data_IF_602262668363
#
_entry.id   IF_602262668363
#
_cell.length_a   1.000
_cell.length_b   1.000
_cell.length_c   1.000
_cell.angle_alpha   90.00
_cell.angle_beta   90.00
_cell.angle_gamma   90.00
#
_symmetry.space_group_name_H-M   'P 1'
#
loop_
_entity.id
_entity.type
_entity.pdbx_description
1 polymer ?
#
# COMPACT_ATOMS: atom_id res chain seq x y z
N UNK A 1 14.43 -0.55 -14.28
CA UNK A 1 15.44 -1.14 -13.44
C UNK A 1 16.77 -1.27 -14.08
N UNK A 2 17.75 -0.68 -13.67
CA UNK A 2 19.34 -1.33 -14.27
C UNK A 2 19.06 -2.85 -14.93
N UNK A 3 19.62 -3.14 -15.97
CA UNK A 3 19.68 -4.67 -16.92
C UNK A 3 20.82 -5.30 -15.88
N UNK A 4 21.44 -5.03 -15.57
CA UNK A 4 22.75 -5.19 -14.68
C UNK A 4 22.43 -5.80 -13.29
N UNK A 5 20.97 -5.23 -12.76
CA UNK A 5 20.87 -5.48 -11.61
C UNK A 5 19.96 -6.87 -11.68
N UNK A 6 19.12 -6.70 -12.62
CA UNK A 6 18.47 -8.37 -13.13
C UNK A 6 19.07 -9.09 -13.11
N UNK A 7 20.44 -9.04 -14.05
CA UNK A 7 21.32 -10.16 -14.02
C UNK A 7 22.03 -10.71 -12.72
N UNK A 8 22.38 -9.53 -12.05
CA UNK A 8 22.96 -9.86 -10.52
C UNK A 8 21.95 -10.88 -9.89
N UNK A 9 20.80 -10.55 -9.95
CA UNK A 9 19.46 -11.34 -9.36
C UNK A 9 19.46 -12.95 -9.81
N UNK A 10 19.45 -12.89 -11.31
CA UNK A 10 19.57 -14.15 -11.73
C UNK A 10 20.71 -15.19 -11.36
N UNK A 11 21.65 -14.58 -10.95
CA UNK A 11 23.22 -15.28 -10.69
C UNK A 11 22.99 -15.20 -8.79
N UNK A 12 21.82 -14.95 -7.91
CA UNK A 12 21.51 -14.86 -6.34
C UNK A 12 21.88 -13.85 -5.47
N UNK A 13 22.91 -12.76 -6.16
CA UNK A 13 22.74 -11.59 -5.34
C UNK A 13 21.91 -11.20 -4.80
N UNK A 14 21.87 -10.79 -3.53
CA UNK A 14 21.03 -10.20 -2.83
C UNK A 14 20.98 -8.39 -3.38
N UNK A 15 19.93 -8.13 -3.80
CA UNK A 15 19.79 -6.57 -4.09
C UNK A 15 18.57 -5.78 -2.71
N UNK A 16 19.31 -4.99 -1.93
CA UNK A 16 18.27 -4.67 -1.26
C UNK A 16 17.23 -4.25 -1.26
N UNK A 17 15.96 -3.87 -0.59
CA UNK A 17 14.48 -3.26 -1.19
C UNK A 17 14.95 -1.65 -0.72
N UNK A 18 14.93 -1.26 -2.35
CA UNK A 18 14.73 0.03 -2.08
C UNK A 18 13.56 1.19 -1.73
N UNK A 19 13.70 1.85 -0.61
CA UNK A 19 12.69 2.16 -0.04
C UNK A 19 11.73 3.15 -0.66
N UNK A 20 11.56 2.72 -1.65
CA UNK A 20 10.69 3.63 -2.73
C UNK A 20 9.78 4.62 -2.11
N UNK A 21 8.80 4.22 -1.04
CA UNK A 21 8.15 5.30 -0.39
C UNK A 21 8.72 6.77 0.04
N UNK A 22 10.41 6.38 0.78
CA UNK A 22 11.21 7.42 0.74
C UNK A 22 11.55 8.06 -0.49
N UNK A 23 11.53 7.52 -1.52
CA UNK A 23 11.79 8.07 -2.83
C UNK A 23 10.52 9.37 -3.23
N UNK A 24 9.71 8.72 -3.53
CA UNK A 24 8.68 9.17 -3.47
C UNK A 24 8.61 10.57 -2.74
N UNK A 25 8.62 10.66 -1.40
CA UNK A 25 8.27 11.56 -0.67
C UNK A 25 9.15 12.90 -1.14
N UNK A 26 10.39 12.48 -1.56
CA UNK A 26 11.37 13.48 -1.71
C UNK A 26 10.65 14.36 -3.63
N UNK A 27 10.76 13.10 -3.75
CA UNK A 27 10.06 13.72 -5.63
C UNK A 27 8.85 14.17 -5.35
N UNK A 28 7.88 14.35 -4.18
CA UNK A 28 6.24 14.92 -4.22
C UNK A 28 6.79 16.12 -3.60
N UNK A 29 8.03 16.40 -2.73
CA UNK A 29 8.49 17.58 -2.25
C UNK A 29 8.47 18.72 -3.30
N UNK A 30 9.21 18.10 -4.10
CA UNK A 30 10.06 19.08 -5.30
C UNK A 30 8.55 19.38 -6.48
N UNK A 31 7.68 18.36 -6.53
CA UNK A 31 6.03 18.65 -7.09
C UNK A 31 5.98 19.48 -6.29
N UNK A 32 5.36 19.50 -5.19
CA UNK A 32 4.46 20.62 -4.48
C UNK A 32 5.28 21.96 -4.23
N UNK A 33 6.52 22.22 -4.41
CA UNK A 33 7.20 22.91 -4.35
C UNK A 33 7.14 24.23 -5.73
N UNK A 34 7.31 22.91 -6.91
CA UNK A 34 7.35 23.97 -8.59
C UNK A 34 5.69 24.39 -8.43
N UNK A 35 4.68 23.35 -7.75
CA UNK A 35 3.60 23.44 -8.25
C UNK A 35 3.03 24.61 -7.04
N UNK A 36 3.52 25.36 -6.09
CA UNK A 36 3.01 25.90 -5.23
C UNK A 36 2.04 25.24 -4.63
N UNK A 37 2.40 23.75 -4.13
CA UNK A 37 0.90 22.84 -3.28
C UNK A 37 1.73 22.89 -1.42
N UNK A 38 1.12 23.74 -1.15
CA UNK A 38 1.26 23.53 0.65
C UNK A 38 1.08 22.33 1.31
N UNK A 39 0.50 20.83 0.50
CA UNK A 39 0.08 19.63 0.91
C UNK A 39 0.43 18.25 0.05
N UNK A 40 1.03 17.80 1.38
CA UNK A 40 1.36 16.39 0.52
C UNK A 40 0.58 15.22 1.15
N UNK A 41 -0.77 14.75 0.87
CA UNK A 41 -0.91 13.73 1.76
C UNK A 41 -1.39 12.38 0.90
N UNK A 42 -1.19 11.31 1.94
CA UNK A 42 -0.15 9.78 1.71
C UNK A 42 -1.62 9.23 2.42
N UNK A 43 -1.88 8.17 2.03
CA UNK A 43 -2.82 7.29 2.39
C UNK A 43 -2.23 6.11 3.13
N UNK A 44 -1.09 6.23 3.82
CA UNK A 44 -0.79 5.13 5.05
C UNK A 44 -1.85 5.62 6.03
N UNK A 45 -1.67 4.02 6.07
CA UNK A 45 -2.86 3.26 7.50
C UNK A 45 -2.04 3.17 8.83
N UNK A 46 -2.67 2.70 9.78
CA UNK A 46 -2.15 2.36 11.18
C UNK A 46 -1.36 1.45 10.94
N UNK A 47 -1.79 0.41 10.17
CA UNK A 47 -0.46 -0.76 10.57
C UNK A 47 0.76 -0.49 9.50
N UNK A 48 0.71 -0.07 8.72
CA UNK A 48 2.11 0.29 8.48
C UNK A 48 3.12 0.89 9.34
N UNK A 49 2.40 0.84 10.98
CA UNK A 49 3.57 1.72 11.88
C UNK A 49 4.18 -0.14 12.45
N UNK A 50 3.78 -0.64 12.55
CA UNK A 50 3.70 -2.36 12.72
C UNK A 50 5.13 -2.79 12.65
N UNK A 51 5.48 -3.74 13.34
CA UNK A 51 6.97 -4.22 13.36
C UNK A 51 6.69 -5.62 11.89
N UNK A 52 7.19 -5.33 10.94
CA UNK A 52 7.72 -7.38 10.20
C UNK A 52 7.78 -8.04 11.34
N UNK A 53 8.56 -8.33 12.18
CA UNK A 53 9.19 -9.34 13.42
C UNK A 53 8.46 -8.75 14.33
N UNK A 54 7.86 -9.69 14.82
CA UNK A 54 6.72 -9.25 16.06
C UNK A 54 7.79 -9.38 17.07
N UNK A 55 7.70 -8.63 18.52
CA UNK A 55 8.74 -8.15 19.23
C UNK A 55 10.07 -7.62 19.22
N UNK A 56 10.38 -7.21 18.06
CA UNK A 56 11.44 -6.06 17.47
C UNK A 56 11.08 -4.90 17.23
N UNK A 57 11.55 -3.77 16.84
CA UNK A 57 11.37 -2.52 16.05
C UNK A 57 12.18 -2.46 14.59
N UNK A 58 11.90 -3.66 13.99
CA UNK A 58 12.19 -3.87 12.80
C UNK A 58 10.87 -3.83 11.93
N UNK A 59 10.93 -2.78 11.10
CA UNK A 59 9.56 -2.50 9.96
C UNK A 59 10.68 -2.00 8.42
N UNK A 60 10.18 -3.69 8.06
CA UNK A 60 10.48 -3.52 6.51
C UNK A 60 9.88 -2.39 5.48
N UNK A 61 8.64 -1.74 5.96
CA UNK A 61 8.45 -0.65 5.57
C UNK A 61 8.65 0.83 6.38
N UNK A 62 9.56 0.72 6.83
CA UNK A 62 9.58 2.17 7.96
C UNK A 62 9.14 3.42 6.61
N UNK A 63 9.65 3.45 5.75
CA UNK A 63 9.76 4.89 5.38
C UNK A 63 7.97 5.09 4.88
N UNK A 64 6.86 3.90 5.12
CA UNK A 64 5.48 4.34 5.14
C UNK A 64 5.26 4.63 6.51
N UNK A 65 5.56 4.48 7.57
CA UNK A 65 5.53 4.68 9.15
C UNK A 65 5.52 5.82 9.64
N UNK A 66 4.86 6.49 10.95
CA UNK A 66 4.77 7.50 11.48
C UNK A 66 5.93 7.91 11.78
N UNK A 67 6.81 7.27 12.08
CA UNK A 67 8.31 7.48 12.52
C UNK A 67 9.00 8.33 11.35
N UNK A 68 9.16 7.43 10.21
CA UNK A 68 9.69 8.19 8.89
C UNK A 68 8.78 9.39 8.29
N UNK A 69 7.73 9.54 8.49
CA UNK A 69 6.72 10.62 8.31
C UNK A 69 7.13 11.75 9.49
N UNK A 70 7.21 11.87 10.06
CA UNK A 70 8.07 12.94 11.29
C UNK A 70 9.24 13.33 11.26
N UNK A 71 10.18 12.30 11.11
CA UNK A 71 11.53 12.62 10.62
C UNK A 71 11.91 13.37 9.02
N UNK A 72 11.11 12.61 8.33
CA UNK A 72 10.95 13.16 6.70
C UNK A 72 10.42 15.13 7.25
N UNK A 73 9.46 15.54 7.92
CA UNK A 73 8.42 16.72 8.45
C UNK A 73 9.65 17.54 9.04
N UNK A 74 10.70 16.82 9.92
CA UNK A 74 11.63 17.79 10.53
C UNK A 74 12.60 17.67 9.39
N UNK A 75 13.15 17.21 8.48
CA UNK A 75 14.34 17.39 8.02
C UNK A 75 13.77 18.01 7.05
N UNK A 76 12.98 18.11 5.89
CA UNK A 76 12.45 18.91 5.27
C UNK A 76 12.12 20.82 5.47
N UNK A 77 11.75 20.72 6.68
CA UNK A 77 11.37 22.61 7.24
C UNK A 77 12.51 22.56 7.71
N UNK A 78 13.92 21.74 8.50
CA UNK A 78 14.91 22.29 8.62
C UNK A 78 15.81 22.44 7.62
N UNK A 79 16.08 21.86 6.60
CA UNK A 79 16.77 21.82 5.29
C UNK A 79 16.40 22.13 4.11
N UNK A 80 15.51 21.99 3.74
CA UNK A 80 15.14 21.88 2.62
C UNK A 80 13.98 23.16 1.95
N UNK A 81 13.01 22.95 2.59
CA UNK A 81 11.84 23.71 2.77
C UNK A 81 11.11 23.90 3.69
N UNK A 82 10.55 25.08 3.84
CA UNK A 82 9.32 25.80 5.11
C UNK A 82 7.66 25.88 4.17
N UNK A 83 6.78 25.63 4.60
CA UNK A 83 5.57 25.83 4.70
C UNK A 83 4.95 24.47 3.89
N UNK A 84 5.48 22.84 3.85
CA UNK A 84 4.95 22.94 2.87
C UNK A 84 4.81 21.12 3.98
N UNK A 85 2.96 20.63 4.27
CA UNK A 85 3.13 19.36 4.64
C UNK A 85 2.80 18.20 4.08
N UNK A 86 3.37 17.50 4.82
CA UNK A 86 4.01 16.18 4.45
C UNK A 86 3.08 15.24 5.73
N UNK A 87 1.85 14.24 5.17
CA UNK A 87 1.17 13.73 5.78
C UNK A 87 0.44 12.89 5.77
N UNK A 88 0.16 11.35 6.15
CA UNK A 88 -0.86 10.16 6.11
C UNK A 88 -2.06 10.52 6.54
N UNK A 89 -3.10 10.90 5.15
CA UNK A 89 -4.53 11.29 5.83
C UNK A 89 -5.53 10.23 6.51
N UNK A 90 -4.95 8.29 6.29
CA UNK A 90 -5.17 6.89 6.77
C UNK A 90 -5.03 7.03 8.12
N UNK A 91 -4.07 7.45 8.34
CA UNK A 91 -3.15 7.56 9.30
C UNK A 91 -4.00 7.08 10.70
N UNK A 92 -5.03 7.37 11.01
CA UNK A 92 -5.67 7.19 12.18
C UNK A 92 -6.57 5.71 12.40
N UNK A 93 -6.59 5.39 10.77
CA UNK A 93 -7.68 4.13 10.01
C UNK A 93 -6.92 2.74 10.14
N UNK A 94 -7.63 1.92 10.70
CA UNK A 94 -7.16 0.69 10.16
C UNK A 94 -7.87 -0.20 9.02
N UNK A 95 -7.19 -1.04 8.22
CA UNK A 95 -7.71 -1.22 6.99
C UNK A 95 -9.35 -1.52 7.09
N UNK A 96 -9.85 -2.35 8.00
CA UNK A 96 -11.56 -2.30 8.38
C UNK A 96 -11.99 -1.17 8.28
N UNK A 97 -11.97 -0.46 8.55
CA UNK A 97 -12.24 1.12 9.01
C UNK A 97 -12.66 1.73 7.34
N UNK A 98 -10.81 1.23 6.70
CA UNK A 98 -10.99 2.31 5.21
C UNK A 98 -12.06 1.43 4.49
N UNK A 99 -12.08 0.09 4.69
CA UNK A 99 -13.05 -1.12 3.42
C UNK A 99 -14.11 -0.34 3.94
N UNK A 100 -14.63 0.14 5.45
CA UNK A 100 -16.15 0.44 5.50
C UNK A 100 -16.58 1.91 4.98
N UNK A 101 -15.24 3.14 4.26
CA UNK A 101 -15.57 3.85 3.58
C UNK A 101 -15.21 3.96 2.60
N UNK A 102 -14.52 2.85 1.97
CA UNK A 102 -14.45 2.42 0.65
C UNK A 102 -15.29 2.19 0.02
N UNK A 103 -16.16 1.48 1.13
CA UNK A 103 -17.70 0.67 0.77
C UNK A 103 -18.50 1.62 -0.37
N UNK A 104 -18.84 2.57 0.59
CA UNK A 104 -19.86 3.67 0.12
C UNK A 104 -19.28 4.20 -1.44
N UNK A 105 -18.26 4.08 -2.03
CA UNK A 105 -17.66 4.43 -2.83
C UNK A 105 -17.35 3.96 -4.06
N UNK A 106 -19.02 4.03 -4.54
CA UNK A 106 -19.18 2.29 -5.68
C UNK A 106 -18.41 3.07 -7.31
N UNK A 107 -18.11 3.67 -7.16
CA UNK A 107 -17.54 4.39 -8.75
C UNK A 107 -16.15 3.97 -8.89
N UNK A 108 -15.43 3.71 -7.57
CA UNK A 108 -13.91 3.47 -7.66
C UNK A 108 -13.72 1.91 -7.22
N UNK A 109 -15.07 1.04 -6.94
CA UNK A 109 -14.87 -0.22 -6.65
C UNK A 109 -14.53 -0.91 -8.17
N UNK A 110 -14.61 -0.61 -9.25
CA UNK A 110 -13.81 -1.20 -10.29
C UNK A 110 -12.55 -0.80 -10.96
N UNK A 111 -12.00 0.46 -10.47
CA UNK A 111 -10.81 0.92 -10.95
C UNK A 111 -10.01 0.34 -9.76
N UNK A 112 -10.22 0.40 -8.44
CA UNK A 112 -9.44 -0.21 -7.35
C UNK A 112 -9.25 -1.79 -7.64
N UNK A 113 -6.98 -1.43 -7.86
CA UNK A 113 -6.76 -2.79 -7.57
C UNK A 113 -5.19 -2.39 -6.42
N UNK A 114 -5.10 -4.04 -5.57
CA UNK A 114 -3.90 -3.96 -4.88
C UNK A 114 -3.64 -5.32 -5.37
N UNK A 115 -4.14 -5.99 -6.09
CA UNK A 115 -3.50 -7.44 -7.22
C UNK A 115 -1.91 -7.20 -7.51
N UNK A 116 -1.09 -7.51 -7.45
CA UNK A 116 0.25 -7.36 -7.96
C UNK A 116 0.69 -7.97 -8.98
N UNK A 117 0.02 -9.47 -9.38
CA UNK A 117 0.04 -9.70 -10.33
C UNK A 117 -0.85 -9.20 -11.31
N UNK A 118 -2.00 -9.06 -11.07
CA UNK A 118 -2.94 -8.84 -11.82
C UNK A 118 -3.01 -7.38 -12.33
N UNK A 119 -2.12 -6.15 -12.02
CA UNK A 119 -2.45 -4.75 -11.36
C UNK A 119 -1.89 -4.17 -13.18
N UNK A 120 -0.93 -5.31 -13.55
CA UNK A 120 -0.29 -5.12 -14.76
C UNK A 120 -1.72 -5.23 -15.86
N UNK A 121 -2.44 -5.90 -16.15
CA UNK A 121 -3.56 -6.59 -16.98
C UNK A 121 -4.31 -5.61 -16.61
N UNK A 122 -4.80 -4.31 -15.43
CA UNK A 122 -6.24 -4.40 -14.56
C UNK A 122 -7.11 -5.38 -14.34
N UNK A 123 -6.47 -6.25 -13.95
CA UNK A 123 -7.52 -7.30 -13.39
C UNK A 123 -7.10 -7.76 -12.14
N UNK A 124 -7.86 -8.23 -11.15
CA UNK A 124 -7.68 -9.39 -10.13
C UNK A 124 -7.20 -10.88 -10.32
N UNK A 125 -6.32 -11.23 -9.93
CA UNK A 125 -5.67 -12.32 -10.04
C UNK A 125 -6.61 -13.43 -9.86
N UNK A 126 -7.27 -13.47 -8.50
CA UNK A 126 -7.87 -13.90 -7.43
C UNK A 126 -7.40 -15.21 -6.51
N UNK A 127 -5.88 -15.21 -7.00
CA UNK A 127 -4.96 -16.26 -6.12
C UNK A 127 -3.91 -15.94 -5.36
N UNK A 128 -3.84 -14.56 -5.02
CA UNK A 128 -2.85 -14.22 -4.39
C UNK A 128 -3.26 -13.71 -2.83
N UNK A 129 -2.19 -13.35 -1.93
CA UNK A 129 -3.01 -12.87 -0.55
C UNK A 129 -3.34 -11.69 -0.58
N UNK A 130 -3.02 -10.95 -1.54
CA UNK A 130 -3.84 -9.43 -1.07
C UNK A 130 -5.41 -9.03 -2.45
N UNK A 131 -5.49 -10.55 -2.89
CA UNK A 131 -6.72 -10.71 -3.21
C UNK A 131 -7.70 -11.40 -2.73
N UNK A 132 -7.56 -12.07 -1.34
CA UNK A 132 -7.83 -12.85 -0.65
C UNK A 132 -8.18 -11.83 0.54
N UNK A 133 -7.25 -11.28 1.27
CA UNK A 133 -6.89 -9.95 2.12
C UNK A 133 -8.24 -9.17 2.05
N UNK A 134 -8.13 -8.53 0.72
CA UNK A 134 -8.85 -7.36 0.27
C UNK A 134 -10.26 -7.64 0.22
N UNK A 135 -10.78 -9.30 -0.82
CA UNK A 135 -11.94 -9.56 -0.42
C UNK A 135 -12.41 -10.00 1.18
N UNK A 136 -11.75 -10.61 1.85
CA UNK A 136 -12.02 -10.64 3.36
C UNK A 136 -12.69 -9.23 4.12
N UNK A 137 -11.78 -8.27 3.83
CA UNK A 137 -11.88 -7.07 4.63
C UNK A 137 -13.21 -6.16 4.00
N UNK A 138 -13.47 -6.42 2.79
CA UNK A 138 -14.73 -5.72 2.03
C UNK A 138 -15.80 -6.90 2.54
N UNK A 139 -15.98 -7.96 2.45
CA UNK A 139 -17.20 -8.62 2.78
C UNK A 139 -18.06 -8.22 3.69
N UNK A 140 -18.13 -7.44 5.00
CA UNK A 140 -19.07 -7.44 5.93
C UNK A 140 -19.74 -5.83 5.13
N UNK A 141 -19.19 -5.19 4.18
CA UNK A 141 -19.56 -4.18 4.15
C UNK A 141 -19.97 -4.17 2.24
N UNK A 142 -19.61 -4.75 1.58
CA UNK A 142 -20.60 -5.33 0.36
C UNK A 142 -21.28 -6.77 -0.13
N UNK A 143 -22.12 -7.13 -0.80
CA UNK A 143 -22.81 -7.96 -0.95
C UNK A 143 -22.33 -9.23 -1.97
N UNK A 144 -22.42 -10.10 -1.59
CA UNK A 144 -21.75 -11.20 -2.48
C UNK A 144 -21.63 -11.34 -3.91
N UNK A 145 -22.74 -10.81 -4.48
CA UNK A 145 -22.56 -10.37 -5.81
C UNK A 145 -22.40 -9.36 -6.42
N UNK A 146 -21.82 -7.88 -5.75
CA UNK A 146 -21.16 -6.96 -5.14
C UNK A 146 -19.46 -7.13 -5.67
N UNK A 147 -19.26 -8.00 -4.93
CA UNK A 147 -17.57 -8.58 -4.89
C UNK A 147 -17.64 -9.67 -6.07
N UNK A 148 -18.33 -10.47 -6.55
CA UNK A 148 -18.60 -10.99 -7.18
C UNK A 148 -17.43 -10.30 -8.65
N UNK A 149 -18.62 -9.07 -8.61
CA UNK A 149 -18.40 -8.49 -9.73
C UNK A 149 -16.88 -7.39 -9.96
N UNK A 150 -16.74 -7.10 -8.80
CA UNK A 150 -15.39 -6.60 -8.46
C UNK A 150 -14.36 -8.02 -9.00
N UNK A 151 -14.21 -8.82 -8.21
CA UNK A 151 -13.13 -9.68 -8.21
C UNK A 151 -13.43 -10.71 -9.53
N UNK A 152 -14.13 -10.71 -10.11
CA UNK A 152 -14.35 -11.15 -11.70
C UNK A 152 -14.99 -12.51 -11.38
N UNK A 153 -14.86 -13.12 -10.13
CA UNK A 153 -15.42 -14.61 -9.27
C UNK A 153 -15.73 -14.94 -8.01
N UNK A 154 -16.23 -15.64 -7.61
CA UNK A 154 -16.62 -15.27 -5.84
C UNK A 154 -14.48 -16.54 -5.30
N UNK A 155 -14.06 -15.65 -4.19
CA UNK A 155 -12.75 -16.39 -4.06
C UNK A 155 -13.34 -17.29 -2.88
N UNK A 156 -14.34 -17.19 -1.88
CA UNK A 156 -14.55 -18.01 -0.60
C UNK A 156 -14.81 -19.29 -1.32
N UNK A 157 -15.37 -19.62 -2.36
CA UNK A 157 -15.90 -20.69 -2.62
C UNK A 157 -14.26 -21.62 -3.84
N UNK A 158 -13.41 -20.75 -3.75
CA UNK A 158 -11.82 -21.55 -4.05
C UNK A 158 -11.30 -22.06 -2.71
N UNK A 159 -10.89 -23.63 -2.65
CA UNK A 159 -10.44 -24.13 -1.41
C UNK A 159 -9.34 -23.98 -1.54
N UNK A 160 -8.76 -24.04 -3.09
CA UNK A 160 -7.13 -23.74 -3.43
C UNK A 160 -6.88 -21.85 -2.36
N UNK A 161 -7.71 -21.89 -1.90
CA UNK A 161 -7.06 -20.24 -0.84
C UNK A 161 -6.79 -20.80 0.20
N UNK A 162 -7.46 -21.85 0.91
CA UNK A 162 -7.27 -22.13 2.09
C UNK A 162 -5.82 -22.25 2.77
N UNK A 163 -5.24 -22.85 2.21
CA UNK A 163 -3.33 -22.63 2.47
C UNK A 163 -3.04 -21.24 2.83
N UNK A 164 -3.71 -19.97 2.13
CA UNK A 164 -3.09 -18.59 2.13
C UNK A 164 -3.55 -17.48 3.14
N UNK A 165 -4.76 -18.50 3.40
CA UNK A 165 -5.54 -17.91 4.42
C UNK A 165 -4.80 -18.01 5.96
N UNK A 166 -4.26 -19.62 6.16
CA UNK A 166 -3.89 -20.08 6.95
C UNK A 166 -2.41 -19.04 7.69
N UNK A 167 -2.31 -18.39 6.58
CA UNK A 167 -0.57 -17.71 6.51
C UNK A 167 -1.06 -16.62 6.73
N UNK A 168 -2.03 -15.98 6.75
CA UNK A 168 -2.97 -14.46 6.89
C UNK A 168 -2.75 -14.14 8.44
#
# INVERSE_FOLDING_TARGET
LDPQILELNKQGYLNGHTPFSAMLAFASLIVAYISGTGHIALSNESSANEPSIPGTGINHQYSKSFGFESDFRRYTGQYLIKGISYFSLLRPLNELQIAAFFAKYEAYHRAFRSCNAGSKIDAWCGACPKCLFTRIVLDPFLSKEHLRKVFGRELFEDTGLIPLLEQM
#
